data_IF_730441797480
#
_entry.id   IF_730441797480
#
_cell.length_a   1.000
_cell.length_b   1.000
_cell.length_c   1.000
_cell.angle_alpha   90.00
_cell.angle_beta   90.00
_cell.angle_gamma   90.00
#
_symmetry.space_group_name_H-M   'P 1'
#
loop_
_entity.id
_entity.type
_entity.pdbx_description
1 polymer ?
#
# COMPACT_ATOMS: atom_id res chain seq x y z
N UNK A 1 7.07 -7.67 7.20
CA UNK A 1 7.38 -6.30 6.26
C UNK A 1 8.43 -5.96 5.72
N UNK A 2 7.93 -5.61 3.81
CA UNK A 2 9.00 -4.78 3.50
C UNK A 2 8.78 -3.51 3.66
N UNK A 3 10.11 -2.89 3.53
CA UNK A 3 10.10 -1.40 3.79
C UNK A 3 11.18 -1.01 2.28
N UNK A 4 10.37 -0.39 1.10
CA UNK A 4 10.98 0.04 -0.39
C UNK A 4 11.44 0.96 -0.53
N UNK A 5 12.46 1.53 -1.30
CA UNK A 5 12.49 2.98 -0.79
C UNK A 5 13.80 2.76 -2.65
N UNK A 6 13.75 3.35 -3.51
CA UNK A 6 13.90 3.66 -4.71
C UNK A 6 15.00 4.95 -5.32
N UNK A 7 15.91 4.17 -6.03
CA UNK A 7 17.15 5.01 -6.56
C UNK A 7 16.67 5.61 -8.25
N UNK A 8 16.52 5.87 -8.94
CA UNK A 8 16.77 6.78 -10.04
C UNK A 8 18.13 7.21 -10.45
N UNK A 9 18.82 6.44 -11.23
CA UNK A 9 20.23 6.99 -11.65
C UNK A 9 20.03 8.00 -13.13
N UNK A 10 20.67 9.22 -12.83
CA UNK A 10 19.89 10.38 -14.17
C UNK A 10 21.49 11.04 -13.85
N UNK A 11 21.27 11.81 -14.91
CA UNK A 11 21.87 13.53 -14.54
C UNK A 11 22.00 14.04 -13.25
N UNK A 12 20.39 14.17 -12.70
CA UNK A 12 20.26 14.02 -11.12
C UNK A 12 20.06 12.78 -10.90
N UNK A 13 20.59 12.51 -9.41
CA UNK A 13 20.00 11.44 -8.77
C UNK A 13 18.52 11.77 -7.42
N UNK A 14 18.15 10.89 -7.45
CA UNK A 14 16.62 11.21 -7.44
C UNK A 14 16.67 9.80 -6.21
N UNK A 15 16.49 9.79 -4.68
CA UNK A 15 16.09 8.42 -3.97
C UNK A 15 14.68 8.79 -3.66
N UNK A 16 13.57 8.07 -3.84
CA UNK A 16 12.26 7.61 -3.44
C UNK A 16 12.07 7.30 -2.26
N UNK A 17 11.39 8.36 -1.50
CA UNK A 17 11.25 7.84 0.36
C UNK A 17 12.29 7.49 0.92
N UNK A 18 12.34 6.99 2.01
CA UNK A 18 12.96 6.44 2.49
C UNK A 18 12.12 4.92 3.69
N UNK A 19 12.68 4.39 4.94
CA UNK A 19 12.83 3.42 5.92
C UNK A 19 12.32 3.54 7.09
N UNK A 20 11.62 2.40 7.72
CA UNK A 20 11.86 2.63 9.20
C UNK A 20 12.76 2.77 9.91
N UNK A 21 12.83 3.31 11.04
CA UNK A 21 13.67 4.24 11.89
C UNK A 21 14.91 3.03 11.84
N UNK A 22 14.30 2.01 12.50
CA UNK A 22 15.42 0.75 12.40
C UNK A 22 16.54 0.21 11.53
N UNK A 23 15.99 0.59 10.00
CA UNK A 23 16.70 0.13 9.33
C UNK A 23 17.41 1.81 8.28
N UNK A 24 17.72 2.39 8.96
CA UNK A 24 18.51 3.99 8.55
C UNK A 24 19.78 3.69 8.14
N UNK A 25 20.77 2.83 8.85
CA UNK A 25 21.62 2.68 8.38
C UNK A 25 22.16 1.97 7.33
N UNK A 26 21.47 0.65 7.24
CA UNK A 26 21.66 -0.26 6.23
C UNK A 26 20.94 0.50 4.89
N UNK A 27 19.88 1.48 5.17
CA UNK A 27 19.33 2.47 3.96
C UNK A 27 20.58 3.32 3.51
N UNK A 28 20.98 4.10 4.53
CA UNK A 28 22.47 5.26 3.71
C UNK A 28 23.58 4.36 2.84
N UNK A 29 24.22 2.98 4.04
CA UNK A 29 24.77 2.18 3.14
C UNK A 29 24.35 1.49 1.85
N UNK A 30 23.08 1.64 1.56
CA UNK A 30 22.78 0.47 0.00
C UNK A 30 22.54 2.10 -0.56
N UNK A 31 21.74 3.00 -0.23
CA UNK A 31 22.11 4.26 -1.39
C UNK A 31 23.98 4.89 -1.65
N UNK A 32 24.26 5.14 -0.56
CA UNK A 32 25.94 5.15 -1.19
C UNK A 32 26.81 3.88 -1.96
N UNK A 33 26.02 2.77 -1.79
CA UNK A 33 26.67 1.77 -3.00
C UNK A 33 26.21 1.65 -3.89
N UNK A 34 24.96 1.87 -4.16
CA UNK A 34 24.35 2.41 -5.49
C UNK A 34 24.83 3.48 -6.21
N UNK A 35 25.37 4.51 -5.79
CA UNK A 35 25.39 6.16 -6.62
C UNK A 35 27.10 5.96 -6.22
N UNK A 36 27.87 5.08 -5.32
CA UNK A 36 29.30 5.29 -5.70
C UNK A 36 29.67 6.58 -4.99
N UNK A 37 30.65 7.68 -5.99
CA UNK A 37 31.26 8.44 -4.81
C UNK A 37 30.39 9.62 -5.28
N UNK A 38 29.07 9.36 -6.19
CA UNK A 38 28.12 10.62 -6.25
C UNK A 38 27.20 11.16 -5.25
N UNK A 39 26.74 12.17 -5.15
CA UNK A 39 25.87 12.50 -3.74
C UNK A 39 24.14 12.40 -4.81
N UNK A 40 23.02 12.17 -3.78
CA UNK A 40 21.60 12.28 -4.26
C UNK A 40 21.45 13.91 -4.72
N UNK A 41 20.93 14.47 -5.65
CA UNK A 41 20.04 15.87 -5.64
C UNK A 41 18.68 16.14 -4.98
N UNK A 42 18.22 14.85 -5.13
CA UNK A 42 16.58 14.53 -4.29
C UNK A 42 16.22 13.49 -3.73
N UNK A 43 15.53 14.05 -2.48
CA UNK A 43 14.90 12.74 -2.10
C UNK A 43 13.41 13.32 -2.18
N UNK A 44 12.59 12.59 -2.73
CA UNK A 44 11.41 12.60 -3.36
C UNK A 44 10.54 11.65 -1.99
N UNK A 45 9.82 12.29 -1.60
CA UNK A 45 9.08 11.80 -0.14
C UNK A 45 7.38 11.95 -0.87
N UNK A 46 7.03 10.49 -1.08
CA UNK A 46 5.33 10.36 -1.36
C UNK A 46 4.55 10.19 0.31
N UNK A 47 4.99 9.72 0.86
CA UNK A 47 4.62 9.54 2.27
C UNK A 47 5.17 9.24 3.55
N UNK A 48 4.59 9.98 4.71
CA UNK A 48 5.15 11.14 6.27
C UNK A 48 4.82 10.02 6.65
N UNK A 49 4.12 8.89 7.07
CA UNK A 49 4.38 7.62 7.65
C UNK A 49 5.41 7.23 8.08
N UNK A 50 5.92 6.78 9.48
CA UNK A 50 6.86 6.70 10.13
C UNK A 50 8.11 5.50 9.75
N UNK A 51 7.46 4.64 8.95
CA UNK A 51 7.95 3.50 8.34
C UNK A 51 8.55 4.18 6.67
N UNK A 52 7.72 5.11 6.60
CA UNK A 52 8.76 5.88 5.05
C UNK A 52 9.70 6.82 5.63
N UNK A 53 9.09 7.83 6.65
CA UNK A 53 9.72 8.85 6.46
C UNK A 53 10.95 9.57 7.90
N UNK A 54 10.93 8.24 8.87
CA UNK A 54 11.25 8.21 9.69
C UNK A 54 13.25 8.82 9.43
N UNK A 55 13.64 8.39 8.35
CA UNK A 55 15.07 8.53 7.94
C UNK A 55 15.35 9.52 7.16
N UNK A 56 14.25 11.05 7.38
CA UNK A 56 14.52 12.17 6.27
C UNK A 56 15.39 13.15 6.71
N UNK A 57 15.49 12.95 8.11
CA UNK A 57 16.48 13.86 8.77
C UNK A 57 18.03 13.31 8.91
N UNK A 58 17.88 12.12 8.88
CA UNK A 58 19.65 11.01 8.63
C UNK A 58 19.38 11.31 6.97
N UNK A 59 19.26 11.14 6.24
CA UNK A 59 19.40 11.67 4.51
C UNK A 59 19.98 12.76 4.70
N UNK A 60 19.32 13.91 5.24
CA UNK A 60 19.49 14.94 5.07
C UNK A 60 20.50 15.93 5.91
N UNK A 61 20.99 15.26 6.86
CA UNK A 61 22.10 15.43 7.34
C UNK A 61 23.68 14.66 6.60
N UNK A 62 23.25 13.47 6.06
CA UNK A 62 24.30 12.56 5.56
C UNK A 62 24.66 13.38 3.87
N UNK A 63 23.84 14.13 3.47
CA UNK A 63 23.61 14.20 1.72
C UNK A 63 23.22 16.04 2.41
N UNK A 64 24.15 16.42 2.72
CA UNK A 64 23.71 18.21 2.74
C UNK A 64 23.37 19.00 1.68
N UNK A 65 23.41 18.85 0.34
CA UNK A 65 23.34 19.37 -0.65
C UNK A 65 21.62 19.23 -1.61
N UNK A 66 21.60 17.74 -1.21
CA UNK A 66 20.06 16.85 -1.87
C UNK A 66 19.08 18.05 -0.59
N UNK A 67 18.08 18.35 -1.76
CA UNK A 67 16.71 18.68 -1.51
C UNK A 67 15.82 17.89 -1.28
N UNK A 68 14.82 18.09 -0.62
CA UNK A 68 13.53 17.05 -0.48
C UNK A 68 12.13 17.38 -1.71
N UNK A 69 12.13 16.88 -2.12
CA UNK A 69 10.45 16.73 -3.19
C UNK A 69 9.27 16.46 -2.35
N UNK A 70 8.10 16.84 -2.26
CA UNK A 70 6.61 16.69 -1.85
C UNK A 70 5.73 17.68 -1.58
N UNK A 71 4.76 17.21 -1.01
CA UNK A 71 3.35 18.13 -1.18
C UNK A 71 3.78 19.26 -0.32
N UNK A 72 3.13 20.06 -0.03
CA UNK A 72 2.70 21.17 1.07
C UNK A 72 2.89 20.20 2.36
N UNK A 73 1.47 19.91 2.47
CA UNK A 73 1.30 18.73 3.92
C UNK A 73 2.61 18.10 4.48
N UNK A 74 2.76 17.62 3.44
CA UNK A 74 4.27 16.75 4.39
C UNK A 74 5.00 17.75 4.42
N UNK A 75 5.76 18.77 4.04
CA UNK A 75 6.78 19.73 5.19
C UNK A 75 6.06 20.35 5.99
N UNK A 76 4.88 20.30 6.40
CA UNK A 76 3.84 20.73 7.45
C UNK A 76 4.26 19.26 8.36
N UNK A 77 3.74 18.49 8.08
CA UNK A 77 4.16 17.53 9.10
C UNK A 77 5.61 17.15 9.68
N UNK A 78 6.62 17.15 8.24
CA UNK A 78 8.54 17.25 8.87
C UNK A 78 8.50 18.02 9.85
N UNK A 79 7.88 19.25 9.63
CA UNK A 79 8.28 20.34 11.14
C UNK A 79 7.48 19.57 12.37
N UNK A 80 6.15 19.05 12.08
CA UNK A 80 5.87 18.39 13.52
C UNK A 80 6.48 17.55 14.24
N UNK A 81 7.29 16.36 13.05
CA UNK A 81 8.07 15.39 13.08
C UNK A 81 9.18 15.40 14.16
N UNK A 82 9.73 16.38 12.80
CA UNK A 82 11.50 16.57 13.04
C UNK A 82 11.87 18.10 14.20
N UNK A 83 11.02 19.06 13.86
CA UNK A 83 11.25 20.19 14.51
C UNK A 83 12.11 21.10 13.31
N UNK A 84 11.75 20.53 12.19
CA UNK A 84 12.46 21.32 11.30
C UNK A 84 11.52 20.85 9.82
N UNK A 85 10.85 21.99 8.97
CA UNK A 85 10.46 21.29 7.72
C UNK A 85 11.62 21.85 6.52
N UNK A 86 12.51 21.95 6.68
CA UNK A 86 13.89 21.96 5.92
C UNK A 86 14.13 23.31 4.67
N UNK A 87 13.64 24.19 5.18
CA UNK A 87 13.06 25.40 4.49
C UNK A 87 13.48 25.88 3.42
N UNK A 88 15.11 25.29 3.56
CA UNK A 88 16.19 25.81 2.53
C UNK A 88 15.81 25.38 1.53
N UNK A 89 15.89 23.77 1.47
CA UNK A 89 16.04 22.83 0.93
C UNK A 89 14.79 22.10 0.42
N UNK A 90 13.82 22.42 0.25
CA UNK A 90 12.40 22.63 -0.47
C UNK A 90 12.31 22.38 -1.45
N UNK A 91 11.28 21.77 -2.31
CA UNK A 91 10.69 21.16 -3.54
C UNK A 91 9.34 21.10 -3.34
N UNK A 92 8.24 22.46 -3.50
CA UNK A 92 6.92 21.84 -3.01
C UNK A 92 6.41 21.25 -4.47
N UNK A 93 5.70 20.32 -4.56
CA UNK A 93 4.99 19.39 -5.70
C UNK A 93 3.46 19.58 -5.37
N UNK A 94 3.04 19.37 -6.42
CA UNK A 94 1.43 19.29 -6.33
C UNK A 94 0.98 18.62 -8.04
N UNK A 95 0.02 18.75 -7.77
CA UNK A 95 -0.84 17.95 -8.78
C UNK A 95 -0.36 18.36 -9.96
N UNK A 96 0.07 17.40 -11.28
CA UNK A 96 0.56 17.78 -12.71
C UNK A 96 2.11 18.44 -12.21
N UNK A 97 2.83 18.41 -11.34
CA UNK A 97 4.41 19.17 -11.03
C UNK A 97 5.19 18.42 -11.95
N UNK A 98 6.00 19.06 -12.14
CA UNK A 98 7.28 17.85 -12.53
C UNK A 98 8.78 18.23 -12.14
N UNK A 99 9.12 16.93 -12.03
CA UNK A 99 10.98 17.13 -11.62
C UNK A 99 11.84 16.45 -12.74
N UNK A 100 12.64 17.62 -13.38
CA UNK A 100 13.59 16.86 -14.44
C UNK A 100 14.60 15.78 -13.84
N UNK A 101 15.07 15.06 -14.04
CA UNK A 101 15.93 14.48 -13.68
C UNK A 101 17.63 14.40 -14.77
N UNK A 102 17.14 14.53 -15.96
CA UNK A 102 17.94 14.53 -17.28
C UNK A 102 17.13 13.56 -17.87
N UNK A 103 17.33 12.77 -18.28
CA UNK A 103 16.68 11.62 -19.53
C UNK A 103 15.34 10.83 -19.13
N UNK A 104 14.85 11.08 -17.25
CA UNK A 104 13.67 10.93 -16.93
C UNK A 104 13.38 11.82 -16.36
N UNK A 105 11.89 12.52 -16.17
CA UNK A 105 11.39 13.01 -15.78
C UNK A 105 10.10 12.40 -15.11
N UNK A 106 9.90 13.12 -13.51
CA UNK A 106 8.86 12.68 -13.00
C UNK A 106 7.79 13.53 -13.01
N UNK A 107 6.45 12.97 -12.77
CA UNK A 107 5.27 13.55 -13.38
C UNK A 107 4.38 13.39 -11.92
N UNK A 108 4.16 14.49 -11.02
CA UNK A 108 3.44 14.28 -9.77
C UNK A 108 1.98 14.17 -9.65
N UNK A 109 1.00 13.07 -9.33
CA UNK A 109 -0.02 12.75 -8.89
C UNK A 109 -0.62 13.08 -7.49
N UNK A 110 -1.66 13.67 -7.34
CA UNK A 110 -2.10 13.99 -5.75
C UNK A 110 -2.85 12.68 -5.49
N UNK A 111 -2.50 11.91 -4.44
CA UNK A 111 -3.09 10.89 -4.10
C UNK A 111 -3.89 11.28 -2.84
N UNK A 112 -4.49 12.59 -1.96
CA UNK A 112 -4.25 12.20 -0.84
C UNK A 112 -5.69 11.75 -0.50
N UNK A 113 -5.61 10.72 1.22
CA UNK A 113 -6.11 9.87 1.66
C UNK A 113 -6.10 8.56 1.22
N UNK A 114 -5.17 8.17 0.47
CA UNK A 114 -4.68 6.83 -0.02
C UNK A 114 -2.90 6.63 0.55
N UNK A 115 -3.04 6.18 1.60
CA UNK A 115 -3.88 6.41 2.53
C UNK A 115 -4.43 7.80 3.58
N UNK A 116 -2.80 8.67 3.81
CA UNK A 116 -3.10 9.88 4.29
C UNK A 116 -3.04 11.12 3.71
N UNK A 117 -3.60 12.23 3.87
CA UNK A 117 -3.77 13.31 3.32
C UNK A 117 -3.09 13.80 2.50
N UNK A 118 -1.37 13.84 2.76
CA UNK A 118 -0.40 14.19 2.53
C UNK A 118 0.14 13.76 0.83
N UNK A 119 -0.47 12.37 0.68
CA UNK A 119 -0.14 11.07 0.14
C UNK A 119 0.52 11.94 -1.77
N UNK A 120 1.36 11.67 -2.03
CA UNK A 120 1.62 11.97 -3.64
C UNK A 120 2.46 10.73 -3.97
N UNK A 121 1.81 10.54 -5.14
CA UNK A 121 2.46 9.62 -6.00
C UNK A 121 3.74 9.99 -7.40
N UNK A 122 4.67 9.65 -8.12
CA UNK A 122 4.95 9.92 -9.27
C UNK A 122 4.96 9.13 -10.51
N UNK A 123 5.07 9.42 -11.32
CA UNK A 123 5.05 8.79 -12.64
C UNK A 123 6.38 9.12 -13.66
N UNK A 124 7.02 8.43 -13.35
CA UNK A 124 8.08 8.39 -14.71
C UNK A 124 7.83 7.78 -15.95
N UNK A 125 8.06 8.98 -16.85
CA UNK A 125 7.54 8.77 -18.12
C UNK A 125 7.54 8.29 -18.83
N UNK A 126 9.53 8.23 -18.93
CA UNK A 126 10.71 7.29 -20.22
C UNK A 126 10.30 5.72 -20.05
N UNK A 127 10.70 5.45 -18.98
CA UNK A 127 10.31 4.09 -18.57
C UNK A 127 9.30 3.68 -18.09
N UNK A 128 8.43 4.57 -17.83
CA UNK A 128 6.51 4.15 -17.45
C UNK A 128 6.53 3.53 -15.82
N UNK A 129 7.31 4.07 -14.94
CA UNK A 129 7.39 3.63 -13.58
C UNK A 129 6.27 4.17 -13.10
N UNK A 130 5.38 3.36 -12.25
CA UNK A 130 4.71 4.24 -11.51
C UNK A 130 5.12 4.04 -10.37
N UNK A 131 5.73 5.12 -9.35
CA UNK A 131 6.03 5.17 -7.58
C UNK A 131 4.48 5.41 -7.04
N UNK A 132 4.15 4.52 -5.85
CA UNK A 132 2.68 4.33 -5.91
C UNK A 132 2.31 4.55 -4.26
N UNK A 133 3.17 4.87 -3.94
CA UNK A 133 3.38 4.78 -2.09
C UNK A 133 2.96 3.54 -1.47
N UNK A 134 1.81 3.53 -0.91
CA UNK A 134 1.20 2.51 -0.11
C UNK A 134 0.20 1.88 -1.02
N UNK A 135 -0.16 2.70 -2.06
CA UNK A 135 -1.24 1.51 -3.39
C UNK A 135 -0.36 0.49 -4.46
N UNK A 136 -1.17 -0.14 -4.30
CA UNK A 136 -0.72 -1.86 -4.29
C UNK A 136 0.49 -2.58 -3.79
N UNK A 137 0.80 -1.88 -2.61
CA UNK A 137 1.35 -2.27 -1.54
C UNK A 137 1.03 -4.10 -0.73
N UNK A 138 1.40 -4.80 -0.29
CA UNK A 138 1.07 -6.00 0.76
C UNK A 138 1.49 -6.19 2.09
N UNK A 139 1.52 -7.25 2.82
CA UNK A 139 1.59 -7.41 4.13
C UNK A 139 2.73 -8.59 3.31
N UNK A 140 3.24 -9.28 4.48
CA UNK A 140 4.60 -10.46 4.39
C UNK A 140 6.08 -9.95 3.89
N UNK A 141 6.86 -10.95 3.70
CA UNK A 141 7.98 -10.61 3.75
C UNK A 141 8.57 -10.64 2.15
N UNK A 142 9.81 -10.52 1.46
CA UNK A 142 9.74 -10.97 -0.29
C UNK A 142 10.12 -12.33 -0.02
N UNK A 143 10.73 -12.83 0.60
CA UNK A 143 11.71 -13.88 1.13
C UNK A 143 10.26 -14.75 1.00
N UNK A 144 9.24 -14.87 1.06
CA UNK A 144 7.81 -15.66 0.99
C UNK A 144 7.51 -15.90 0.10
N UNK A 145 7.38 -17.30 -0.30
CA UNK A 145 6.05 -17.43 -1.41
C UNK A 145 4.53 -17.44 -0.76
N UNK A 146 3.83 -16.33 -1.40
CA UNK A 146 2.23 -16.16 -1.37
C UNK A 146 1.47 -15.42 -2.22
N UNK A 147 0.54 -16.05 -1.88
CA UNK A 147 -0.44 -15.45 -3.22
C UNK A 147 -0.86 -13.94 -2.90
N UNK A 148 -0.35 -12.95 -3.65
CA UNK A 148 -0.17 -11.62 -3.77
C UNK A 148 -1.74 -10.88 -3.48
N UNK A 149 -2.07 -11.38 -3.87
CA UNK A 149 -3.81 -11.10 -3.46
C UNK A 149 -4.63 -11.04 -1.77
N UNK A 150 -4.17 -12.00 -1.59
CA UNK A 150 -4.48 -12.23 -0.07
C UNK A 150 -3.91 -10.74 0.92
N UNK A 151 -2.64 -11.39 0.82
CA UNK A 151 -1.82 -10.53 1.62
C UNK A 151 -2.34 -8.50 1.26
N UNK A 152 -2.34 -8.86 0.23
CA UNK A 152 -2.44 -7.62 -0.36
C UNK A 152 -4.01 -7.19 0.23
N UNK A 153 -5.41 -7.54 -0.76
CA UNK A 153 -6.29 -7.39 0.05
C UNK A 153 -6.59 -7.06 1.89
N UNK A 154 -5.73 -7.68 2.78
CA UNK A 154 -5.78 -7.51 3.83
C UNK A 154 -5.04 -5.97 4.36
N UNK A 155 -3.68 -5.98 3.33
CA UNK A 155 -3.06 -4.85 3.44
C UNK A 155 -4.45 -3.29 2.94
N UNK A 156 -5.20 -3.80 2.03
CA UNK A 156 -6.05 -2.71 1.59
C UNK A 156 -6.84 -2.38 2.25
N UNK A 157 -7.41 -3.58 3.06
CA UNK A 157 -8.83 -3.36 3.57
C UNK A 157 -8.49 -2.40 4.88
N UNK A 158 -7.35 -2.69 5.65
CA UNK A 158 -6.92 -2.52 7.25
C UNK A 158 -6.85 -0.75 6.77
N UNK A 159 -5.75 -0.57 5.80
CA UNK A 159 -5.46 1.08 5.97
C UNK A 159 -6.31 1.72 4.75
N UNK A 160 -6.37 1.18 3.44
CA UNK A 160 -7.23 2.35 2.39
C UNK A 160 -8.45 1.99 2.23
N UNK A 161 -9.35 0.87 2.83
CA UNK A 161 -10.49 0.53 2.79
C UNK A 161 -11.68 1.55 2.76
N UNK A 162 -11.22 2.10 3.45
CA UNK A 162 -12.44 3.48 3.74
C UNK A 162 -12.52 4.57 3.12
N UNK A 163 -11.56 4.39 2.28
CA UNK A 163 -11.24 5.75 1.31
C UNK A 163 -11.55 5.00 -0.07
N UNK A 164 -12.30 4.45 -0.24
CA UNK A 164 -12.66 4.06 -2.00
C UNK A 164 -12.56 4.89 -2.59
N UNK A 165 -13.18 5.79 -2.42
CA UNK A 165 -13.44 7.35 -3.42
C UNK A 165 -12.19 7.81 -4.15
N UNK A 166 -11.05 8.07 -2.75
CA UNK A 166 -10.21 8.49 -2.85
C UNK A 166 -8.78 7.87 -3.79
N UNK A 167 -9.20 6.29 -4.07
CA UNK A 167 -8.61 5.28 -4.85
C UNK A 167 -9.19 5.66 -6.11
N UNK A 168 -10.42 5.51 -6.28
CA UNK A 168 -10.97 5.73 -7.49
C UNK A 168 -10.66 7.01 -8.20
N UNK A 169 -10.70 8.25 -7.17
CA UNK A 169 -9.86 9.30 -8.49
C UNK A 169 -8.70 9.60 -8.75
N UNK A 170 -7.63 8.28 -8.26
CA UNK A 170 -6.31 8.15 -8.43
C UNK A 170 -6.44 7.62 -9.62
N UNK A 171 -6.90 6.37 -9.14
CA UNK A 171 -7.19 5.55 -10.79
C UNK A 171 -7.83 6.03 -11.93
N UNK A 172 -8.65 7.19 -11.82
CA UNK A 172 -8.99 7.77 -13.21
C UNK A 172 -8.25 9.05 -13.50
N UNK A 173 -7.13 9.48 -12.70
CA UNK A 173 -5.88 10.05 -13.19
C UNK A 173 -5.43 9.30 -13.74
N UNK A 174 -4.82 8.09 -13.47
CA UNK A 174 -4.00 7.30 -14.08
C UNK A 174 -4.30 6.56 -15.35
N UNK A 175 -5.93 6.44 -15.81
CA UNK A 175 -6.58 5.89 -16.90
C UNK A 175 -5.66 6.95 -18.01
N UNK A 176 -5.57 5.91 -19.11
CA UNK A 176 -4.96 5.99 -20.08
C UNK A 176 -3.32 6.63 -19.93
N UNK A 177 -2.32 6.39 -18.87
CA UNK A 177 -1.68 6.16 -18.94
C UNK A 177 -0.38 5.17 -19.05
N UNK A 178 -0.13 4.52 -19.76
CA UNK A 178 1.11 3.54 -19.60
C UNK A 178 1.71 3.11 -18.90
N UNK A 179 1.53 2.08 -17.86
CA UNK A 179 2.54 1.77 -16.47
C UNK A 179 3.09 0.42 -16.90
N UNK A 180 4.01 0.31 -17.16
CA UNK A 180 4.70 -1.15 -17.02
C UNK A 180 5.34 -1.41 -15.71
N UNK A 181 5.64 -0.65 -14.66
CA UNK A 181 6.34 -1.24 -13.93
C UNK A 181 5.22 -0.26 -12.46
N UNK A 182 4.87 -1.10 -11.56
CA UNK A 182 4.86 0.19 -10.63
C UNK A 182 5.56 -0.59 -9.08
N UNK A 183 6.02 0.58 -8.95
CA UNK A 183 7.17 0.31 -7.10
C UNK A 183 6.31 0.79 -5.87
N UNK A 184 5.80 0.12 -5.60
CA UNK A 184 5.32 0.51 -4.28
C UNK A 184 6.29 0.44 -2.89
N UNK A 185 5.76 0.75 -1.68
CA UNK A 185 6.59 0.91 -0.58
C UNK A 185 6.57 -0.13 0.38
N UNK A 186 5.75 -0.97 -0.34
CA UNK A 186 5.42 -2.59 0.42
C UNK A 186 5.73 -3.28 -0.65
N UNK A 187 5.92 -4.60 -0.49
CA UNK A 187 5.71 -5.80 -1.28
C UNK A 187 6.79 -6.06 -2.33
N UNK A 188 6.56 -6.64 -3.89
CA UNK A 188 7.63 -6.75 -4.77
C UNK A 188 6.89 -5.39 -5.70
N UNK A 189 8.06 -5.16 -6.30
CA UNK A 189 7.94 -4.76 -7.69
C UNK A 189 7.25 -5.18 -8.38
N UNK A 190 5.54 -4.91 -9.23
CA UNK A 190 5.18 -5.21 -10.21
C UNK A 190 5.56 -4.48 -11.72
N UNK A 191 5.57 -5.91 -12.25
CA UNK A 191 6.26 -5.90 -13.72
C UNK A 191 5.68 -6.65 -14.60
N UNK A 192 4.28 -7.68 -14.52
CA UNK A 192 3.88 -8.31 -15.15
C UNK A 192 2.03 -8.08 -14.82
N UNK A 193 1.44 -8.91 -15.49
CA UNK A 193 -0.02 -8.37 -14.92
C UNK A 193 -0.75 -7.59 -14.42
N UNK A 194 0.05 -6.38 -14.98
CA UNK A 194 -0.28 -5.34 -14.49
C UNK A 194 -1.93 -4.58 -14.04
N UNK A 195 -2.59 -5.03 -15.26
CA UNK A 195 -4.13 -5.19 -15.33
C UNK A 195 -4.98 -5.84 -14.07
N UNK A 196 -4.34 -6.97 -13.73
CA UNK A 196 -4.66 -7.74 -12.74
C UNK A 196 -5.18 -7.35 -10.96
N UNK A 197 -3.98 -6.55 -10.69
CA UNK A 197 -3.92 -5.96 -9.95
C UNK A 197 -4.40 -4.38 -9.79
N UNK A 198 -4.90 -3.69 -11.16
CA UNK A 198 -5.28 -2.55 -11.22
C UNK A 198 -6.81 -2.89 -11.02
N UNK A 199 -7.33 -3.76 -11.52
CA UNK A 199 -8.64 -4.09 -11.69
C UNK A 199 -9.14 -4.86 -10.36
N UNK A 200 -7.90 -5.01 -9.36
CA UNK A 200 -8.75 -5.96 -7.99
C UNK A 200 -8.71 -4.55 -7.13
N UNK A 201 -7.67 -3.25 -7.24
CA UNK A 201 -8.14 -1.97 -7.05
C UNK A 201 -9.04 -1.32 -7.35
N UNK A 202 -9.27 -1.36 -8.18
CA UNK A 202 -10.41 -0.92 -8.56
C UNK A 202 -12.32 -1.65 -8.23
N UNK A 203 -12.28 -2.87 -8.16
CA UNK A 203 -12.59 -3.71 -7.06
C UNK A 203 -12.78 -3.13 -6.20
N UNK A 204 -11.77 -3.11 -5.33
CA UNK A 204 -12.05 -2.69 -4.07
C UNK A 204 -12.66 -1.96 -3.41
N UNK A 205 -11.86 -0.78 -4.22
CA UNK A 205 -12.16 0.69 -3.89
C UNK A 205 -13.09 1.26 -4.78
N UNK A 206 -14.18 0.25 -5.37
CA UNK A 206 -15.69 0.47 -5.88
C UNK A 206 -16.62 -0.35 -5.15
N UNK A 207 -16.20 -0.78 -4.05
CA UNK A 207 -16.97 -2.02 -3.35
C UNK A 207 -17.65 -2.82 -3.93
N UNK A 208 -16.71 -3.19 -4.99
CA UNK A 208 -17.39 -4.66 -5.74
C UNK A 208 -17.23 -5.92 -4.87
N UNK A 209 -17.81 -6.86 -5.26
CA UNK A 209 -17.61 -8.44 -5.20
C UNK A 209 -16.45 -8.85 -6.01
N UNK A 210 -15.51 -9.01 -5.39
CA UNK A 210 -14.07 -9.74 -5.74
C UNK A 210 -14.56 -11.65 -6.19
N UNK A 211 -15.14 -11.81 -5.37
CA UNK A 211 -15.63 -13.53 -5.19
C UNK A 211 -16.93 -13.47 -5.07
N UNK A 212 -17.63 -14.40 -6.04
CA UNK A 212 -19.11 -15.13 -5.99
C UNK A 212 -19.18 -16.00 -4.72
N UNK A 213 -19.51 -15.95 -4.29
CA UNK A 213 -19.86 -16.99 -2.79
C UNK A 213 -20.58 -16.00 -1.43
N UNK A 214 -20.31 -17.02 -0.33
CA UNK A 214 -20.99 -17.00 0.66
C UNK A 214 -19.68 -17.03 1.95
N UNK A 215 -19.34 -16.30 2.55
CA UNK A 215 -18.45 -16.34 3.74
C UNK A 215 -19.12 -16.67 4.74
N UNK A 216 -19.05 -18.05 6.25
CA UNK A 216 -19.70 -18.02 7.18
C UNK A 216 -18.53 -18.04 8.23
N UNK A 217 -18.52 -17.26 8.94
CA UNK A 217 -17.93 -16.69 9.89
C UNK A 217 -19.01 -17.25 11.71
N UNK A 218 -17.96 -18.07 12.14
CA UNK A 218 -18.93 -18.32 13.50
C UNK A 218 -17.88 -18.82 14.33
N UNK A 219 -18.23 -18.96 15.64
CA UNK A 219 -18.26 -19.16 16.95
C UNK A 219 -18.87 -20.28 17.50
N UNK A 220 -18.68 -21.01 18.34
CA UNK A 220 -19.00 -22.68 18.84
C UNK A 220 -18.64 -22.51 20.23
N UNK A 221 -18.99 -22.80 21.47
CA UNK A 221 -18.98 -23.44 22.83
C UNK A 221 -18.94 -24.76 22.35
N UNK A 222 -20.06 -25.50 22.39
CA UNK A 222 -19.89 -26.73 22.49
C UNK A 222 -20.08 -28.16 21.34
N UNK A 223 -19.89 -27.14 20.35
CA UNK A 223 -19.91 -27.88 19.20
C UNK A 223 -20.97 -27.58 18.39
N UNK A 224 -22.39 -26.95 19.30
CA UNK A 224 -23.35 -26.99 18.06
C UNK A 224 -23.71 -26.20 16.88
N UNK A 225 -23.35 -24.88 17.26
CA UNK A 225 -22.62 -24.03 15.99
C UNK A 225 -22.25 -24.47 14.69
N UNK A 226 -20.93 -24.88 15.25
CA UNK A 226 -19.75 -25.84 14.80
C UNK A 226 -21.24 -27.15 13.57
N UNK A 227 -21.73 -27.74 14.20
CA UNK A 227 -22.45 -28.74 13.42
C UNK A 227 -23.98 -28.13 12.52
N UNK A 228 -24.07 -27.08 13.16
CA UNK A 228 -25.38 -26.16 11.81
C UNK A 228 -24.70 -25.60 10.87
N UNK A 229 -23.37 -24.99 11.44
CA UNK A 229 -22.64 -23.96 10.06
C UNK A 229 -22.39 -25.21 8.93
N UNK A 230 -21.65 -26.28 9.78
CA UNK A 230 -21.26 -27.66 8.82
C UNK A 230 -22.44 -27.72 7.78
N UNK A 231 -23.80 -27.92 7.96
CA UNK A 231 -24.30 -28.63 7.41
C UNK A 231 -25.50 -27.33 6.95
N UNK A 232 -25.36 -26.11 7.18
CA UNK A 232 -25.43 -24.80 6.26
C UNK A 232 -24.68 -24.58 5.00
N UNK A 233 -23.47 -24.75 4.99
CA UNK A 233 -22.88 -25.07 4.00
C UNK A 233 -22.67 -25.96 2.73
N UNK A 234 -22.89 -27.04 3.79
CA UNK A 234 -23.33 -28.20 2.37
C UNK A 234 -24.60 -28.16 1.94
N UNK A 235 -25.48 -27.48 2.21
CA UNK A 235 -27.11 -27.13 1.78
C UNK A 235 -26.20 -25.96 0.52
N UNK A 236 -25.38 -24.80 0.77
CA UNK A 236 -25.40 -24.16 0.25
C UNK A 236 -24.41 -24.43 -1.28
N UNK A 237 -23.76 -25.46 -0.65
CA UNK A 237 -23.06 -26.16 -2.06
C UNK A 237 -23.82 -27.05 -2.97
N UNK A 238 -25.32 -27.95 -2.12
CA UNK A 238 -25.78 -28.41 -2.72
C UNK A 238 -26.79 -27.58 -3.62
N UNK A 239 -27.28 -25.98 -3.74
CA UNK A 239 -27.67 -25.71 -3.78
C UNK A 239 -26.81 -24.65 -5.39
N UNK A 240 -26.16 -24.80 -5.43
CA UNK A 240 -25.31 -24.31 -6.79
C UNK A 240 -24.16 -23.28 -5.56
N UNK A 241 -24.08 -22.74 -4.75
CA UNK A 241 -22.90 -21.42 -4.52
C UNK A 241 -21.93 -21.97 -4.52
N UNK A 242 -21.04 -21.41 -5.55
CA UNK A 242 -20.09 -21.74 -6.44
C UNK A 242 -18.94 -21.53 -5.45
N UNK A 243 -18.73 -20.64 -4.25
CA UNK A 243 -17.74 -20.77 -3.05
C UNK A 243 -18.59 -20.33 -1.92
N UNK A 244 -18.01 -21.26 -0.86
CA UNK A 244 -18.90 -21.18 0.77
C UNK A 244 -17.29 -21.44 1.31
N UNK A 245 -16.80 -20.48 1.84
CA UNK A 245 -16.08 -20.44 2.92
C UNK A 245 -16.06 -20.48 4.31
N UNK A 246 -15.43 -21.03 5.37
CA UNK A 246 -16.10 -21.25 6.65
C UNK A 246 -14.98 -21.18 7.56
N UNK A 247 -14.95 -19.70 8.60
CA UNK A 247 -14.30 -19.92 9.74
C UNK A 247 -14.54 -19.78 10.81
N UNK A 248 -13.95 -20.36 12.25
CA UNK A 248 -14.22 -20.61 13.23
C UNK A 248 -13.07 -19.36 13.75
N UNK A 249 -13.68 -18.41 14.14
CA UNK A 249 -13.11 -16.81 14.89
C UNK A 249 -12.69 -17.14 16.30
N UNK A 250 -12.84 -18.60 16.64
CA UNK A 250 -12.27 -18.17 18.22
C UNK A 250 -10.80 -19.45 17.94
N UNK A 251 -10.22 -19.88 16.96
CA UNK A 251 -9.30 -20.68 16.23
C UNK A 251 -8.74 -20.33 15.44
N UNK A 252 -9.11 -19.41 14.27
CA UNK A 252 -8.49 -18.97 12.93
C UNK A 252 -7.97 -17.38 13.02
N UNK A 253 -7.29 -17.02 12.26
CA UNK A 253 -6.64 -15.34 12.35
C UNK A 253 -7.82 -14.43 11.84
N UNK A 254 -8.09 -13.97 12.69
CA UNK A 254 -9.23 -12.76 12.48
C UNK A 254 -8.67 -11.96 11.61
N UNK A 255 -7.80 -11.73 11.02
CA UNK A 255 -7.45 -10.68 10.24
C UNK A 255 -7.82 -11.51 8.75
N UNK A 256 -7.13 -12.69 9.00
CA UNK A 256 -7.64 -13.00 7.28
C UNK A 256 -9.47 -13.77 7.24
N UNK A 257 -9.70 -13.93 8.31
CA UNK A 257 -11.54 -13.86 8.62
C UNK A 257 -12.24 -12.65 8.01
N UNK A 258 -11.45 -11.36 8.74
CA UNK A 258 -11.66 -9.73 7.85
C UNK A 258 -11.74 -10.12 6.43
N UNK A 259 -10.32 -10.37 6.09
CA UNK A 259 -9.83 -10.39 4.37
C UNK A 259 -10.97 -10.60 3.73
N UNK A 260 -11.51 -12.44 4.19
CA UNK A 260 -12.12 -13.02 3.36
C UNK A 260 -13.51 -12.24 3.71
N UNK A 261 -14.04 -11.93 4.78
CA UNK A 261 -15.33 -11.47 4.48
C UNK A 261 -15.58 -10.30 3.99
N UNK A 262 -14.54 -9.18 3.44
CA UNK A 262 -14.16 -8.31 2.57
C UNK A 262 -14.24 -8.80 0.88
N UNK A 263 -13.30 -10.16 0.76
CA UNK A 263 -13.79 -11.28 -0.30
C UNK A 263 -15.12 -11.06 -0.72
N UNK A 264 -16.05 -11.67 -0.20
CA UNK A 264 -16.92 -12.05 -0.44
C UNK A 264 -18.06 -11.33 -0.66
N UNK A 265 -19.19 -11.14 -1.83
CA UNK A 265 -20.08 -10.58 -1.41
C UNK A 265 -21.59 -10.49 -0.35
N UNK A 266 -20.95 -11.92 0.49
CA UNK A 266 -22.45 -12.00 0.80
C UNK A 266 -22.00 -13.06 2.53
N UNK A 267 -21.80 -12.29 3.63
CA UNK A 267 -21.61 -12.74 5.09
C UNK A 267 -22.93 -13.78 5.62
N UNK A 268 -22.48 -15.09 6.42
CA UNK A 268 -23.50 -14.82 7.60
C UNK A 268 -22.31 -14.89 8.79
N UNK A 269 -23.13 -14.55 9.86
CA UNK A 269 -22.73 -14.85 11.03
C UNK A 269 -23.11 -15.79 11.69
N UNK A 270 -22.20 -16.47 12.66
CA UNK A 270 -23.38 -17.89 13.20
C UNK A 270 -22.42 -17.76 14.66
N UNK A 271 -23.24 -17.39 16.20
CA UNK A 271 -22.60 -17.56 17.00
C UNK A 271 -23.91 -18.05 18.38
N UNK A 272 -23.13 -18.29 19.47
CA UNK A 272 -23.93 -19.05 20.52
C UNK A 272 -24.18 -18.15 21.14
N UNK A 273 -25.98 -17.69 21.86
CA UNK A 273 -25.95 -17.00 23.13
C UNK A 273 -25.50 -17.39 24.30
N UNK A 274 -24.79 -17.18 24.84
CA UNK A 274 -23.76 -17.02 26.34
C UNK A 274 -24.13 -16.04 26.72
N UNK A 275 -24.72 -16.27 28.59
CA UNK A 275 -24.73 -15.19 29.65
C UNK A 275 -25.32 -14.03 29.22
N UNK A 276 -26.84 -14.40 28.34
CA UNK A 276 -27.99 -13.37 27.83
C UNK A 276 -27.41 -12.63 26.55
N UNK A 277 -25.82 -12.83 26.30
CA UNK A 277 -25.32 -12.04 25.09
C UNK A 277 -25.00 -13.08 24.17
N UNK A 278 -24.59 -12.17 22.43
CA UNK A 278 -24.28 -13.00 21.42
C UNK A 278 -22.50 -12.66 21.43
#
# INVERSE_FOLDING_TARGET
>A
MSYNSYVILDDKIAVMDSVDQNFGDEWISNIKNIIGNKSPDFLVVHHMEMDHSANIAKFMETFPNAKIVSSKLAFVMMKNYFGTDFENRQIVVAEGSTLELGKHTLNFVAAPNVHWPEVIMSYESSEKVLFSADGFGKFGALDVEEEWACEARRYYFGIVGKFGDAVQAVLKKLAGIEVKVICPLHGPVLTENLDYYINLYDTWSSYGVESEGVFIAYTSVYGNTKKAVEKFAEILKAKGCPKVAVADLAREDMAECVEDAFKYGKIVLATTTYTNDI
#
